data_IF_065799923097
#
_entry.id   IF_065799923097
#
_cell.length_a   1.000
_cell.length_b   1.000
_cell.length_c   1.000
_cell.angle_alpha   90.00
_cell.angle_beta   90.00
_cell.angle_gamma   90.00
#
_symmetry.space_group_name_H-M   'P 1'
#
loop_
_entity.id
_entity.type
_entity.pdbx_description
1 polymer ?
#
# COMPACT_ATOMS: atom_id res chain seq x y z
N UNK A 1 -4.55 -16.67 21.88
CA UNK A 1 -4.32 -17.02 20.42
C UNK A 1 -4.97 -18.33 19.90
N UNK A 2 -5.84 -18.77 19.39
CA UNK A 2 -5.98 -20.00 19.00
C UNK A 2 -5.40 -20.23 17.76
N UNK A 3 -4.80 -21.83 17.72
CA UNK A 3 -3.79 -21.89 16.83
C UNK A 3 -4.98 -22.41 15.71
N UNK A 4 -4.08 -21.59 14.60
CA UNK A 4 -4.53 -21.06 13.41
C UNK A 4 -4.34 -22.47 12.71
N UNK A 5 -4.83 -23.41 12.23
CA UNK A 5 -4.77 -24.95 10.96
C UNK A 5 -3.83 -24.46 9.73
N UNK A 6 -2.99 -25.18 9.30
CA UNK A 6 -2.24 -25.40 8.33
C UNK A 6 -2.90 -24.56 7.35
N UNK A 7 -4.06 -24.94 6.88
CA UNK A 7 -5.14 -24.31 5.86
C UNK A 7 -5.21 -23.10 5.87
N UNK A 8 -5.08 -22.06 7.31
CA UNK A 8 -5.06 -20.70 7.57
C UNK A 8 -3.96 -19.80 7.42
N UNK A 9 -2.79 -20.35 7.48
CA UNK A 9 -1.40 -20.19 7.34
C UNK A 9 -1.35 -20.34 5.72
N UNK A 10 -1.70 -21.10 5.05
CA UNK A 10 -1.58 -21.11 3.93
C UNK A 10 -2.19 -19.80 3.40
N UNK A 11 -3.43 -19.97 3.62
CA UNK A 11 -4.53 -18.67 3.19
C UNK A 11 -2.76 -17.22 3.30
N UNK A 12 -3.14 -17.62 4.86
CA UNK A 12 -1.87 -16.21 5.48
C UNK A 12 -0.88 -15.74 4.71
N UNK A 13 -0.03 -16.88 4.32
CA UNK A 13 0.89 -17.19 3.11
C UNK A 13 0.46 -16.52 1.47
N UNK A 14 -0.33 -16.97 1.10
CA UNK A 14 -0.95 -16.17 -0.17
C UNK A 14 -1.04 -15.22 0.01
N UNK A 15 -2.14 -14.37 1.09
CA UNK A 15 -2.06 -12.77 1.52
C UNK A 15 -0.97 -12.45 1.22
N UNK A 16 0.09 -12.32 1.90
CA UNK A 16 1.65 -11.66 1.47
C UNK A 16 2.19 -11.81 0.54
N UNK A 17 1.88 -12.69 -0.70
CA UNK A 17 2.37 -13.00 -1.99
C UNK A 17 1.38 -11.57 -2.79
N UNK A 18 -0.20 -11.28 -2.27
CA UNK A 18 -0.53 -10.69 -2.77
C UNK A 18 -0.23 -9.50 -2.60
N UNK A 19 0.07 -9.02 -0.98
CA UNK A 19 0.89 -8.04 -0.63
C UNK A 19 2.23 -7.66 -1.23
N UNK A 20 3.17 -8.37 -1.79
CA UNK A 20 4.69 -8.20 -1.87
C UNK A 20 4.49 -8.27 -3.60
N UNK A 21 3.43 -8.30 -4.42
CA UNK A 21 3.02 -8.32 -5.67
C UNK A 21 2.20 -6.77 -5.92
N UNK A 22 1.64 -6.48 -4.69
CA UNK A 22 1.19 -5.00 -4.77
C UNK A 22 2.15 -3.80 -4.46
N UNK A 23 3.12 -4.06 -3.76
CA UNK A 23 3.94 -3.53 -3.54
C UNK A 23 5.07 -3.13 -4.29
N UNK A 24 5.40 -4.10 -5.31
CA UNK A 24 6.27 -3.46 -6.13
C UNK A 24 5.68 -2.90 -7.39
N UNK A 25 4.64 -2.43 -7.37
CA UNK A 25 3.93 -1.70 -8.28
C UNK A 25 3.84 -0.27 -7.52
N UNK A 26 4.31 0.74 -8.23
CA UNK A 26 4.08 1.97 -8.19
C UNK A 26 2.57 2.58 -7.92
N UNK A 27 2.08 3.34 -6.77
CA UNK A 27 0.90 3.77 -6.35
C UNK A 27 0.40 2.66 -5.91
N UNK A 28 0.66 1.39 -6.44
CA UNK A 28 -0.30 0.33 -5.04
C UNK A 28 0.18 0.11 -3.71
N UNK A 29 -0.61 0.11 -2.65
CA UNK A 29 -0.20 -0.51 -1.57
C UNK A 29 -0.59 -1.75 -1.18
N UNK A 30 -0.10 -2.70 -0.68
CA UNK A 30 -0.13 -3.64 0.04
C UNK A 30 -0.77 -3.67 1.33
N UNK A 31 -1.24 -2.53 1.73
CA UNK A 31 -2.20 -1.83 2.82
C UNK A 31 -3.51 -2.45 2.24
N UNK A 32 -3.59 -1.99 1.12
CA UNK A 32 -5.07 -2.43 0.72
C UNK A 32 -5.37 -4.32 0.36
N UNK A 33 -4.34 -4.73 -0.11
CA UNK A 33 -4.57 -6.33 -0.35
C UNK A 33 -4.82 -6.55 1.62
N UNK A 34 -4.22 -6.21 2.50
CA UNK A 34 -4.12 -6.70 3.89
C UNK A 34 -5.59 -6.07 4.19
N UNK A 35 -6.28 -5.27 4.08
CA UNK A 35 -7.58 -4.52 4.47
C UNK A 35 -8.37 -5.69 3.64
N UNK A 36 -8.61 -5.72 2.25
CA UNK A 36 -9.66 -6.67 1.64
C UNK A 36 -9.44 -7.84 2.04
N UNK A 37 -8.08 -8.80 2.67
CA UNK A 37 -8.34 -9.52 2.22
C UNK A 37 -8.55 -10.08 4.20
N UNK A 38 -8.79 -8.73 4.71
CA UNK A 38 -9.00 -8.95 6.26
C UNK A 38 -7.91 -9.50 7.52
N UNK A 39 -6.99 -8.91 6.55
CA UNK A 39 -5.73 -9.31 7.63
C UNK A 39 -5.37 -8.04 8.29
N UNK A 40 -5.55 -6.87 8.12
CA UNK A 40 -5.27 -5.35 7.75
C UNK A 40 -5.28 -5.34 9.61
N UNK A 41 -6.50 -5.55 10.75
CA UNK A 41 -6.28 -4.84 11.88
C UNK A 41 -5.56 -5.93 12.88
N UNK A 42 -5.50 -7.28 12.45
CA UNK A 42 -4.47 -8.27 12.79
C UNK A 42 -2.66 -7.83 12.92
N UNK A 43 -2.79 -7.38 12.08
CA UNK A 43 -0.96 -6.65 11.15
C UNK A 43 -1.05 -5.56 11.88
N UNK A 44 -1.87 -4.58 12.14
CA UNK A 44 -1.51 -3.65 12.97
C UNK A 44 -1.48 -3.70 14.32
N UNK A 45 -2.69 -4.90 14.55
CA UNK A 45 -2.50 -5.38 16.13
C UNK A 45 -0.63 -5.64 16.26
N UNK A 46 -0.18 -6.64 15.48
CA UNK A 46 0.39 -7.18 15.80
C UNK A 46 2.19 -6.27 15.81
N UNK A 47 2.10 -5.37 15.06
CA UNK A 47 3.40 -4.43 14.62
C UNK A 47 3.04 -3.18 15.47
N UNK A 48 1.43 -3.09 16.47
CA UNK A 48 1.35 -2.13 17.59
C UNK A 48 2.37 -2.64 18.96
N UNK A 49 2.30 -4.73 19.22
CA UNK A 49 2.56 -5.33 20.35
C UNK A 49 4.33 -5.09 20.27
N UNK A 50 4.80 -4.86 19.58
CA UNK A 50 6.00 -4.24 19.25
C UNK A 50 6.61 -3.31 19.77
N UNK A 51 5.92 -3.30 21.33
CA UNK A 51 6.41 -2.01 22.21
C UNK A 51 7.40 -2.25 23.30
N UNK A 52 7.71 -1.05 24.55
CA UNK A 52 8.32 -1.33 25.89
C UNK A 52 8.01 -2.88 25.97
N UNK A 53 7.09 -3.69 26.43
CA UNK A 53 6.39 -4.55 26.85
C UNK A 53 7.41 -5.76 26.21
N UNK A 54 7.18 -5.97 24.63
CA UNK A 54 8.02 -7.26 23.79
C UNK A 54 9.24 -6.65 24.19
N UNK A 55 10.16 -5.25 24.40
CA UNK A 55 11.45 -5.43 24.77
C UNK A 55 11.90 -5.62 25.61
N UNK A 56 11.17 -5.82 27.34
CA UNK A 56 11.45 -6.11 28.15
C UNK A 56 11.64 -7.74 27.97
N UNK A 57 10.21 -8.03 27.44
CA UNK A 57 10.60 -10.10 27.71
C UNK A 57 11.75 -10.40 26.60
N UNK A 58 12.00 -9.82 26.08
CA UNK A 58 13.52 -9.68 24.86
C UNK A 58 14.55 -10.11 25.94
N UNK A 59 14.60 -8.68 26.62
CA UNK A 59 15.26 -8.14 27.66
C UNK A 59 15.68 -9.56 28.74
N UNK A 60 14.71 -10.16 29.17
CA UNK A 60 14.55 -11.04 29.98
C UNK A 60 14.77 -12.24 29.44
N UNK A 61 15.21 -12.67 28.50
CA UNK A 61 15.60 -13.93 27.31
C UNK A 61 14.34 -14.49 27.16
N UNK A 62 12.92 -14.02 27.17
CA UNK A 62 11.58 -14.84 27.19
C UNK A 62 11.33 -15.21 25.92
N UNK A 63 12.03 -15.69 25.09
CA UNK A 63 11.71 -15.56 23.75
C UNK A 63 10.44 -15.98 23.21
N UNK A 64 9.90 -17.07 24.04
CA UNK A 64 8.36 -17.95 23.72
C UNK A 64 7.39 -16.91 24.37
N UNK A 65 7.07 -15.96 24.96
CA UNK A 65 6.48 -14.93 25.99
C UNK A 65 6.25 -13.75 24.42
N UNK A 66 8.31 -13.30 23.86
CA UNK A 66 8.13 -12.27 22.64
C UNK A 66 6.93 -12.65 22.10
N UNK A 67 7.78 -13.80 21.51
CA UNK A 67 6.89 -14.41 19.80
C UNK A 67 5.67 -14.24 20.40
N UNK A 68 4.73 -14.83 21.22
CA UNK A 68 3.12 -15.01 21.48
C UNK A 68 3.12 -13.46 21.38
N UNK A 69 3.83 -12.86 22.47
CA UNK A 69 2.95 -11.00 22.35
C UNK A 69 3.05 -10.50 21.08
N UNK A 70 3.72 -10.57 20.08
CA UNK A 70 3.93 -9.80 18.80
C UNK A 70 3.23 -10.40 17.88
N UNK A 71 2.76 -11.73 17.57
CA UNK A 71 2.10 -12.46 16.86
C UNK A 71 2.94 -13.09 16.17
N UNK A 72 3.83 -13.65 16.37
CA UNK A 72 5.42 -13.61 15.64
C UNK A 72 5.02 -15.03 14.16
N UNK A 73 4.02 -15.96 14.97
CA UNK A 73 3.81 -16.88 13.52
C UNK A 73 3.03 -16.08 12.73
N UNK A 74 2.15 -15.35 13.10
CA UNK A 74 1.64 -14.42 11.99
C UNK A 74 2.50 -13.89 11.06
N UNK A 75 3.59 -12.45 11.82
CA UNK A 75 4.73 -12.16 11.36
C UNK A 75 5.16 -12.65 10.21
N UNK A 76 5.66 -13.72 10.83
CA UNK A 76 6.95 -14.70 9.56
C UNK A 76 5.87 -14.96 8.78
N UNK A 77 4.81 -15.96 8.59
CA UNK A 77 4.30 -16.28 7.30
C UNK A 77 3.90 -15.14 6.61
N UNK A 78 3.35 -14.23 6.69
CA UNK A 78 3.23 -12.77 6.02
C UNK A 78 4.09 -12.71 5.46
N UNK A 79 5.20 -12.33 6.38
CA UNK A 79 6.98 -11.75 5.52
C UNK A 79 7.23 -12.63 4.90
N UNK A 80 7.12 -13.94 4.68
CA UNK A 80 7.80 -15.16 4.40
C UNK A 80 6.90 -14.90 2.55
N UNK A 81 5.76 -14.90 2.69
CA UNK A 81 4.77 -14.19 1.94
C UNK A 81 5.18 -13.14 0.85
N UNK A 82 5.19 -12.19 1.47
CA UNK A 82 5.90 -10.59 0.84
C UNK A 82 7.04 -11.11 0.12
N UNK A 83 8.22 -11.98 0.62
CA UNK A 83 9.60 -11.90 0.37
C UNK A 83 9.28 -13.30 -0.83
N UNK A 84 8.74 -13.90 -0.57
CA UNK A 84 8.69 -14.72 -1.56
C UNK A 84 8.41 -14.26 -3.10
N UNK A 85 7.45 -13.34 -2.36
CA UNK A 85 6.72 -12.49 -4.08
C UNK A 85 7.55 -11.45 -4.55
N UNK A 86 8.09 -10.62 -3.71
CA UNK A 86 9.25 -9.48 -4.20
C UNK A 86 10.26 -10.85 -4.84
N UNK A 87 10.88 -11.66 -4.23
CA UNK A 87 11.82 -12.60 -4.85
C UNK A 87 11.33 -13.22 -6.52
N UNK A 88 10.17 -13.61 -6.67
CA UNK A 88 9.73 -14.36 -7.62
C UNK A 88 9.15 -13.63 -8.55
N UNK A 89 8.48 -12.62 -8.11
CA UNK A 89 7.18 -11.63 -9.31
C UNK A 89 7.90 -10.27 -9.68
N UNK A 90 8.80 -10.20 -8.36
CA UNK A 90 9.21 -8.73 -9.00
C UNK A 90 9.99 -8.21 -10.80
N UNK A 91 11.03 -9.90 -11.17
CA UNK A 91 10.98 -9.75 -12.70
C UNK A 91 9.51 -9.65 -13.65
N UNK A 92 8.71 -10.37 -13.21
CA UNK A 92 7.54 -9.64 -13.84
C UNK A 92 6.93 -8.51 -13.98
N UNK A 93 6.32 -8.43 -12.78
CA UNK A 93 5.95 -6.95 -12.74
C UNK A 93 6.53 -6.22 -13.57
N UNK A 94 8.06 -6.13 -13.16
CA UNK A 94 8.20 -5.23 -13.91
C UNK A 94 8.70 -4.88 -15.39
N UNK A 95 8.67 -6.25 -15.85
CA UNK A 95 8.52 -6.60 -17.50
C UNK A 95 6.85 -5.92 -17.58
N UNK A 96 6.24 -6.65 -17.19
CA UNK A 96 4.31 -5.78 -16.96
C UNK A 96 4.48 -4.13 -17.14
N UNK A 97 5.00 -3.16 -16.21
CA UNK A 97 5.12 -2.23 -15.66
C UNK A 97 5.98 -1.65 -17.58
N UNK A 98 7.05 -2.35 -18.04
CA UNK A 98 7.60 -1.34 -18.86
C UNK A 98 6.88 -1.89 -20.56
N UNK A 99 5.82 -2.96 -20.47
CA UNK A 99 5.45 -3.42 -21.96
C UNK A 99 4.06 -3.90 -21.90
N UNK A 100 3.17 -3.52 -20.79
CA UNK A 100 2.18 -3.88 -20.78
C UNK A 100 1.28 -2.91 -19.33
N UNK A 101 1.94 -1.64 -19.62
CA UNK A 101 1.57 -0.51 -18.32
C UNK A 101 0.28 -0.62 -17.92
N UNK A 102 -0.54 -0.18 -19.63
CA UNK A 102 -2.29 -0.17 -19.37
C UNK A 102 -2.60 -1.10 -18.94
N UNK A 103 -2.49 -2.15 -19.40
CA UNK A 103 -3.20 -3.34 -18.68
C UNK A 103 -3.18 -3.74 -17.42
N UNK A 104 -2.12 -3.46 -16.80
CA UNK A 104 -1.22 -3.74 -15.71
C UNK A 104 -2.23 -2.70 -14.69
N UNK A 105 -2.00 -1.44 -14.89
CA UNK A 105 -2.65 -0.04 -14.53
C UNK A 105 -4.26 -0.42 -14.11
N UNK A 106 -5.31 -0.88 -15.27
CA UNK A 106 -6.26 -1.68 -15.57
C UNK A 106 -6.63 -2.58 -14.73
N UNK A 107 -6.29 -3.63 -14.44
CA UNK A 107 -6.10 -4.47 -13.10
C UNK A 107 -5.99 -4.08 -11.95
N UNK A 108 -5.28 -3.14 -11.48
CA UNK A 108 -4.98 -2.63 -10.03
C UNK A 108 -6.30 -1.47 -9.92
N UNK A 109 -6.56 -0.47 -10.90
CA UNK A 109 -8.07 -0.02 -10.90
C UNK A 109 -8.83 -0.69 -10.38
N UNK A 110 -9.41 -1.63 -11.52
CA UNK A 110 -10.79 -2.19 -11.10
C UNK A 110 -10.43 -2.98 -9.52
N UNK A 111 -9.40 -3.66 -9.21
CA UNK A 111 -8.73 -4.08 -7.62
C UNK A 111 -9.63 -3.11 -6.65
N UNK A 112 -8.86 -1.79 -6.90
CA UNK A 112 -8.89 -0.53 -5.60
C UNK A 112 -10.08 -0.48 -6.32
N UNK A 113 -11.30 -0.10 -7.44
CA UNK A 113 -12.35 0.32 -7.40
C UNK A 113 -13.08 -0.81 -6.58
N UNK A 114 -12.71 -2.20 -6.67
CA UNK A 114 -14.12 -3.19 -5.50
C UNK A 114 -13.46 -3.24 -4.31
N UNK A 115 -12.23 -2.91 -3.67
CA UNK A 115 -11.94 -2.80 -2.72
C UNK A 115 -12.38 -1.21 -2.23
N UNK A 116 -12.71 -0.52 -2.78
CA UNK A 116 -13.05 0.93 -1.93
C UNK A 116 -15.24 0.48 -1.76
N UNK A 117 -15.30 -0.34 -2.92
CA UNK A 117 -16.70 -0.84 -2.72
C UNK A 117 -17.18 -1.69 -1.69
N UNK A 118 -16.04 -2.68 -1.55
CA UNK A 118 -16.23 -3.61 -0.25
C UNK A 118 -15.97 -3.02 1.07
N UNK A 119 -15.08 -1.88 1.04
CA UNK A 119 -14.52 -0.98 2.45
C UNK A 119 -15.75 -0.28 2.49
N UNK A 120 -16.44 0.59 1.77
CA UNK A 120 -17.53 1.24 2.04
C UNK A 120 -18.35 0.68 2.08
N UNK A 121 -19.29 -0.95 2.07
CA UNK A 121 -19.80 -1.61 2.76
C UNK A 121 -20.09 -1.95 4.30
N UNK A 122 -18.67 -1.98 5.12
CA UNK A 122 -18.32 -1.86 6.12
C UNK A 122 -19.18 -0.75 6.94
N UNK A 123 -19.40 0.50 6.28
CA UNK A 123 -20.35 1.98 7.01
C UNK A 123 -21.55 1.48 7.41
N UNK A 124 -21.78 1.17 8.62
CA UNK A 124 -22.89 1.17 9.33
C UNK A 124 -24.06 2.39 9.09
N UNK A 125 -23.81 3.73 9.23
CA UNK A 125 -24.24 5.07 9.14
C UNK A 125 -23.49 5.87 8.57
N UNK A 126 -24.65 6.22 7.80
CA UNK A 126 -23.99 7.71 7.07
C UNK A 126 -24.94 8.67 7.65
N UNK A 127 -23.66 9.57 8.45
CA UNK A 127 -23.79 10.66 8.93
C UNK A 127 -23.46 11.90 8.38
N UNK A 128 -23.57 13.44 8.12
CA UNK A 128 -22.87 14.24 7.49
C UNK A 128 -21.09 13.98 7.12
N UNK A 129 -20.81 13.79 9.27
CA UNK A 129 -19.68 13.94 9.46
C UNK A 129 -18.69 12.54 8.64
N UNK A 130 -19.48 11.55 8.29
CA UNK A 130 -19.09 10.16 7.85
C UNK A 130 -18.80 10.80 5.76
N UNK A 131 -19.72 11.48 5.30
CA UNK A 131 -19.64 11.46 4.01
C UNK A 131 -18.64 12.83 3.98
N UNK A 132 -18.65 14.02 5.00
CA UNK A 132 -17.55 15.19 4.80
C UNK A 132 -16.01 14.34 5.14
N UNK A 133 -15.80 13.59 6.00
CA UNK A 133 -14.80 12.48 6.17
C UNK A 133 -14.35 11.83 4.71
N UNK A 134 -14.85 11.32 4.38
CA UNK A 134 -15.09 10.52 2.93
C UNK A 134 -14.42 11.47 1.94
N UNK A 135 -15.34 13.00 1.55
CA UNK A 135 -14.62 13.62 0.25
C UNK A 135 -13.51 14.37 1.07
N UNK A 136 -13.37 14.44 2.02
CA UNK A 136 -12.08 14.89 2.39
C UNK A 136 -10.66 13.43 2.50
N UNK A 137 -10.86 12.23 2.62
CA UNK A 137 -10.15 11.40 2.17
C UNK A 137 -9.55 11.88 0.21
N UNK A 138 -10.85 11.27 -0.70
CA UNK A 138 -11.09 11.72 -2.04
C UNK A 138 -10.28 12.87 -1.97
N UNK A 139 -10.07 14.43 -1.58
CA UNK A 139 -9.53 15.31 -1.67
C UNK A 139 -8.00 15.41 -1.48
N UNK A 140 -7.68 14.58 -0.26
CA UNK A 140 -6.35 14.50 0.46
C UNK A 140 -5.18 13.53 -0.79
N UNK A 141 -6.14 12.09 -1.36
CA UNK A 141 -5.24 11.04 -2.05
C UNK A 141 -4.89 11.53 -3.46
N UNK A 142 -6.32 12.63 -3.85
CA UNK A 142 -6.03 13.25 -5.37
C UNK A 142 -4.70 14.14 -5.35
N UNK A 143 -5.22 15.00 -4.20
CA UNK A 143 -4.09 15.81 -4.21
C UNK A 143 -2.33 15.45 -4.02
N UNK A 144 -2.32 14.37 -3.23
CA UNK A 144 -1.09 13.45 -3.49
C UNK A 144 -0.66 12.90 -4.55
N UNK A 145 -1.89 12.87 -5.12
CA UNK A 145 -1.40 12.06 -6.65
C UNK A 145 -0.96 12.40 -7.90
N UNK A 146 -1.63 13.96 -7.20
CA UNK A 146 -0.95 15.20 -8.47
C UNK A 146 0.03 16.09 -8.04
N UNK A 147 0.29 15.96 -6.97
CA UNK A 147 1.59 16.85 -6.24
C UNK A 147 3.15 16.79 -6.80
N UNK A 148 3.57 17.77 -7.03
CA UNK A 148 4.73 17.87 -7.86
C UNK A 148 5.75 17.60 -6.78
N UNK A 149 6.93 16.75 -7.23
CA UNK A 149 8.02 16.23 -6.34
C UNK A 149 8.42 18.34 -5.72
N UNK A 150 8.66 18.00 -4.66
CA UNK A 150 9.34 19.13 -3.54
C UNK A 150 11.01 18.64 -3.75
N UNK A 151 11.94 20.47 -3.32
CA UNK A 151 12.88 19.78 -3.17
C UNK A 151 12.97 19.94 -1.44
N UNK A 152 13.73 18.93 -1.11
CA UNK A 152 13.99 18.58 0.29
C UNK A 152 14.93 18.95 1.41
N UNK A 153 15.33 19.20 2.03
CA UNK A 153 16.95 19.46 2.82
C UNK A 153 17.19 17.83 2.89
N UNK A 154 18.45 17.31 2.99
CA UNK A 154 19.08 15.87 3.34
C UNK A 154 19.69 15.77 4.88
N UNK A 155 19.15 16.75 5.75
CA UNK A 155 19.28 16.69 7.11
C UNK A 155 18.85 15.82 7.70
N UNK A 156 18.99 15.12 8.68
CA UNK A 156 19.24 13.53 9.62
C UNK A 156 17.49 14.17 9.73
N UNK A 157 16.93 15.55 10.19
CA UNK A 157 16.13 15.38 10.82
C UNK A 157 14.60 14.98 9.81
N UNK A 158 14.79 15.41 8.72
CA UNK A 158 13.93 15.60 7.61
C UNK A 158 13.92 13.78 7.11
N UNK A 159 14.96 13.18 6.94
CA UNK A 159 15.55 11.89 6.43
C UNK A 159 14.80 10.89 7.61
N UNK A 160 14.46 11.58 8.46
CA UNK A 160 13.94 10.86 10.03
C UNK A 160 12.24 10.87 9.45
N UNK A 161 12.02 12.32 9.89
CA UNK A 161 10.37 12.71 9.09
C UNK A 161 9.74 12.00 8.07
N UNK A 162 10.89 11.71 6.86
CA UNK A 162 10.29 11.17 5.15
C UNK A 162 10.12 9.95 6.07
N UNK A 163 11.07 9.07 6.56
CA UNK A 163 10.96 7.65 6.96
C UNK A 163 9.66 7.63 7.65
N UNK A 164 9.46 8.31 8.93
CA UNK A 164 8.09 8.93 9.83
C UNK A 164 6.82 8.15 8.60
N UNK A 165 6.21 9.38 7.87
CA UNK A 165 5.43 9.91 6.97
C UNK A 165 4.92 8.57 5.86
N UNK A 166 6.56 8.30 5.02
CA UNK A 166 6.23 6.83 4.17
C UNK A 166 6.07 5.59 4.81
N UNK A 167 6.22 5.63 5.98
CA UNK A 167 5.80 4.15 6.81
C UNK A 167 4.41 4.32 6.80
N UNK A 168 3.76 5.57 7.18
CA UNK A 168 2.71 5.70 7.60
C UNK A 168 1.38 5.83 6.36
N UNK A 169 2.41 6.51 5.70
CA UNK A 169 1.68 5.96 4.40
C UNK A 169 1.50 4.83 3.44
N UNK A 170 2.54 3.92 3.65
CA UNK A 170 2.48 1.98 3.17
C UNK A 170 1.61 1.51 4.31
N UNK A 171 1.09 2.21 5.20
CA UNK A 171 -0.36 1.31 5.87
C UNK A 171 -1.53 1.56 5.41
N UNK A 172 -1.84 3.16 5.09
CA UNK A 172 -3.02 3.32 4.40
C UNK A 172 -3.13 2.53 2.94
N UNK A 173 -4.81 2.22 3.19
CA UNK A 173 -5.16 1.84 1.91
C UNK A 173 -5.00 2.61 1.09
N UNK A 174 -4.40 2.83 -0.60
CA UNK A 174 -4.55 3.65 -1.31
C UNK A 174 -3.28 4.64 -1.49
N UNK A 175 -2.41 4.81 -0.65
CA UNK A 175 -1.06 5.26 -0.95
C UNK A 175 -0.04 4.78 -0.69
N UNK A 176 1.04 5.17 -1.51
CA UNK A 176 2.40 3.88 -1.49
C UNK A 176 3.58 4.65 -1.21
N UNK A 177 4.04 4.40 0.10
CA UNK A 177 4.96 4.95 0.88
C UNK A 177 5.89 5.36 0.03
N UNK A 178 6.54 4.19 -0.69
CA UNK A 178 7.45 4.47 -1.67
C UNK A 178 7.06 6.01 -3.14
N UNK A 179 5.96 6.12 -3.55
CA UNK A 179 5.67 7.37 -3.61
C UNK A 179 5.59 8.45 -3.16
N UNK A 180 5.50 8.09 -1.49
CA UNK A 180 5.77 9.83 -0.73
C UNK A 180 6.96 10.00 -0.73
N UNK A 181 7.73 8.98 -0.81
CA UNK A 181 9.27 9.22 -0.92
C UNK A 181 9.86 9.87 -1.83
N UNK A 182 9.15 9.60 -3.39
CA UNK A 182 9.42 10.48 -4.31
C UNK A 182 8.82 12.06 -4.54
N UNK A 183 7.66 12.28 -3.80
CA UNK A 183 7.33 13.29 -3.94
C UNK A 183 8.00 14.16 -2.71
N UNK A 184 8.97 13.62 -1.88
CA UNK A 184 9.29 14.24 -0.77
C UNK A 184 10.76 13.99 -1.43
N UNK A 185 11.39 14.21 -2.60
CA UNK A 185 12.84 14.06 -2.82
C UNK A 185 13.54 13.21 -2.54
N UNK A 186 13.10 11.90 -1.76
CA UNK A 186 13.98 10.92 -0.76
C UNK A 186 14.61 9.78 -1.50
N UNK A 187 13.81 9.40 -2.17
CA UNK A 187 13.23 7.94 -2.60
C UNK A 187 14.86 7.77 -3.07
N UNK A 188 15.60 8.23 -4.16
CA UNK A 188 16.67 7.75 -4.41
C UNK A 188 18.31 8.00 -3.54
N UNK A 189 17.74 9.21 -2.63
CA UNK A 189 18.61 9.75 -1.51
C UNK A 189 18.86 8.05 -0.50
N UNK A 190 17.44 7.71 -0.82
CA UNK A 190 17.31 6.64 0.41
C UNK A 190 17.86 5.11 -0.28
N UNK A 191 17.81 5.44 -1.57
CA UNK A 191 18.49 4.28 -2.24
C UNK A 191 19.86 3.95 -2.40
N UNK A 192 20.40 5.57 -2.49
CA UNK A 192 21.84 5.64 -2.88
C UNK A 192 22.59 5.29 -1.03
N UNK A 193 21.79 5.93 -0.23
CA UNK A 193 22.52 5.57 0.81
C UNK A 193 22.16 3.74 1.32
N UNK A 194 21.31 3.18 0.69
CA UNK A 194 21.41 1.52 1.00
C UNK A 194 22.13 1.01 0.17
N UNK A 195 22.65 1.49 -1.15
CA UNK A 195 23.77 0.64 -1.97
C UNK A 195 24.76 0.80 -1.20
N UNK A 196 25.18 2.45 -0.81
CA UNK A 196 26.07 2.47 -0.75
C UNK A 196 26.83 2.42 1.08
N UNK A 197 25.76 1.55 1.66
CA UNK A 197 25.74 1.46 3.12
C UNK A 197 26.02 2.14 3.95
N UNK A 198 25.11 3.53 3.86
CA UNK A 198 25.25 4.40 4.52
C UNK A 198 24.44 4.44 5.82
N UNK A 199 25.46 4.02 6.75
CA UNK A 199 24.81 3.19 8.38
C UNK A 199 23.72 4.58 8.52
N UNK A 200 24.31 5.65 8.87
CA UNK A 200 23.57 6.85 9.98
C UNK A 200 22.24 7.30 9.10
N UNK A 201 22.56 7.59 7.81
CA UNK A 201 21.19 7.58 7.10
C UNK A 201 19.89 6.29 7.31
N UNK A 202 20.27 5.18 7.09
CA UNK A 202 19.53 3.96 7.14
C UNK A 202 19.05 4.00 8.57
N UNK A 203 19.90 4.25 9.53
CA UNK A 203 19.19 3.90 10.80
C UNK A 203 18.39 5.10 11.36
N UNK A 204 18.67 6.72 10.50
CA UNK A 204 18.26 7.44 11.08
C UNK A 204 16.58 7.77 10.23
N UNK A 205 16.31 6.86 9.23
CA UNK A 205 15.14 6.87 7.88
C UNK A 205 14.41 5.59 8.86
N UNK A 206 14.95 4.16 9.78
CA UNK A 206 14.80 3.29 10.11
C UNK A 206 13.82 3.61 11.38
N UNK A 207 14.91 4.72 12.14
CA UNK A 207 13.87 5.03 13.56
C UNK A 207 12.83 5.83 13.16
N UNK A 208 12.68 6.76 11.95
CA UNK A 208 11.56 7.20 11.50
C UNK A 208 10.74 6.59 11.34
N UNK A 209 10.75 5.32 10.81
CA UNK A 209 9.88 4.53 10.31
C UNK A 209 9.11 4.02 11.40
N UNK A 210 9.96 3.73 12.64
CA UNK A 210 9.72 2.76 13.69
C UNK A 210 8.82 3.66 14.72
N UNK A 211 9.16 4.95 14.51
CA UNK A 211 8.49 5.72 15.34
C UNK A 211 7.21 5.79 14.37
N UNK A 212 7.31 6.99 13.54
CA UNK A 212 5.97 6.78 12.48
C UNK A 212 4.75 5.53 12.60
N UNK A 213 5.47 4.50 12.44
CA UNK A 213 4.72 3.39 12.25
C UNK A 213 3.95 3.08 13.43
N UNK A 214 4.73 3.00 15.11
CA UNK A 214 4.31 2.82 16.02
C UNK A 214 2.96 3.97 16.37
N UNK A 215 3.26 5.37 16.52
CA UNK A 215 2.32 6.59 16.49
C UNK A 215 0.93 6.28 15.93
N UNK A 216 1.45 5.76 14.62
CA UNK A 216 0.24 5.91 14.01
C UNK A 216 -0.81 4.78 14.21
N UNK A 217 0.25 3.37 14.10
CA UNK A 217 -0.66 2.92 14.49
C UNK A 217 -1.47 2.57 15.47
N UNK A 218 -1.40 3.44 16.79
CA UNK A 218 -2.18 3.39 17.68
C UNK A 218 -3.15 4.73 17.48
N UNK A 219 -2.68 5.63 17.04
CA UNK A 219 -3.83 6.73 16.48
C UNK A 219 -4.80 6.01 15.79
N UNK A 220 -4.46 5.10 14.86
CA UNK A 220 -5.62 4.52 13.14
C UNK A 220 -6.42 3.77 14.10
N UNK A 221 -5.85 2.36 15.57
CA UNK A 221 -6.33 1.61 15.98
C UNK A 221 -7.20 2.76 16.69
N UNK A 222 -7.42 3.54 17.76
CA UNK A 222 -7.98 4.43 18.46
C UNK A 222 -8.77 4.66 17.48
N UNK A 223 -8.75 5.55 16.08
CA UNK A 223 -9.62 6.02 15.04
C UNK A 223 -10.41 4.68 14.69
N UNK A 224 -9.97 3.91 14.69
CA UNK A 224 -11.30 2.35 13.85
C UNK A 224 -11.70 2.06 15.29
N UNK A 225 -11.93 2.44 16.45
CA UNK A 225 -12.39 1.97 17.64
C UNK A 225 -13.35 2.84 17.95
N UNK A 226 -13.15 3.96 17.94
CA UNK A 226 -14.00 4.91 18.19
C UNK A 226 -14.91 5.24 17.25
N UNK A 227 -14.42 5.85 16.38
CA UNK A 227 -14.86 6.59 14.91
C UNK A 227 -15.11 5.71 14.03
N UNK A 228 -15.38 4.49 14.24
CA UNK A 228 -15.53 3.22 13.02
C UNK A 228 -15.84 3.98 11.39
N UNK A 229 -17.13 4.41 11.52
CA UNK A 229 -18.27 5.00 10.49
C UNK A 229 -16.89 5.51 9.90
N UNK A 230 -16.76 6.96 10.36
CA UNK A 230 -16.34 8.26 10.32
C UNK A 230 -14.68 7.74 9.55
N UNK A 231 -13.83 6.56 10.06
CA UNK A 231 -12.05 6.47 9.78
C UNK A 231 -12.65 5.50 8.48
N UNK A 232 -13.50 4.56 8.48
CA UNK A 232 -13.92 3.78 7.65
C UNK A 232 -14.15 4.72 5.45
N UNK A 233 -14.79 5.71 6.46
CA UNK A 233 -15.34 6.72 5.02
C UNK A 233 -13.99 7.21 4.67
N UNK A 234 -13.11 7.91 5.51
CA UNK A 234 -11.96 8.31 4.87
C UNK A 234 -11.14 7.26 4.53
N UNK A 235 -11.18 6.44 5.17
CA UNK A 235 -10.11 5.23 3.89
C UNK A 235 -10.20 4.85 2.57
N UNK A 236 -12.08 4.82 2.74
CA UNK A 236 -12.26 4.67 1.08
C UNK A 236 -12.28 5.67 0.44
N UNK A 237 -12.32 6.77 1.20
CA UNK A 237 -11.95 8.09 0.08
C UNK A 237 -10.55 8.30 -0.18
N UNK A 238 -9.46 7.90 0.25
CA UNK A 238 -7.87 7.61 -0.05
C UNK A 238 -8.06 6.94 -1.38
N UNK A 239 -8.96 5.57 -0.78
CA UNK A 239 -8.65 4.66 -2.41
C UNK A 239 -9.60 5.28 -3.06
N UNK A 240 -10.37 5.77 -3.51
CA UNK A 240 -10.95 6.64 -4.66
C UNK A 240 -10.10 7.83 -4.75
N UNK A 241 -9.93 8.42 -4.17
CA UNK A 241 -8.71 9.51 -4.40
C UNK A 241 -7.61 9.01 -5.18
N UNK A 242 -7.34 7.65 -4.72
CA UNK A 242 -5.83 7.53 -5.18
C UNK A 242 -5.99 6.88 -6.88
N UNK A 243 -7.17 6.44 -7.42
CA UNK A 243 -7.82 5.92 -8.85
C UNK A 243 -6.85 6.74 -9.80
N UNK A 244 -7.04 8.31 -9.44
CA UNK A 244 -5.91 8.48 -10.47
C UNK A 244 -4.41 8.58 -10.33
N UNK A 245 -4.05 7.73 -9.78
CA UNK A 245 -2.35 7.92 -9.96
C UNK A 245 -2.72 6.11 -10.65
N UNK A 246 -3.19 5.35 -10.57
CA UNK A 246 -3.40 4.31 -10.99
C UNK A 246 -4.44 3.92 -12.58
N UNK A 247 -4.46 5.09 -12.68
CA UNK A 247 -5.22 4.94 -14.25
C UNK A 247 -4.88 4.51 -15.27
N UNK A 248 -5.07 3.65 -15.80
CA UNK A 248 -4.22 3.15 -17.27
C UNK A 248 -3.70 3.82 -18.26
N UNK A 249 -4.30 5.00 -18.74
CA UNK A 249 -4.01 5.97 -19.73
C UNK A 249 -3.88 6.80 -19.28
N UNK A 250 -1.71 7.10 -19.80
CA UNK A 250 -0.98 8.40 -19.29
C UNK A 250 -0.50 8.62 -20.85
N UNK A 251 0.03 10.12 -20.80
CA UNK A 251 0.54 10.81 -21.41
C UNK A 251 2.03 11.40 -20.76
N UNK A 252 2.99 10.51 -20.79
CA UNK A 252 4.09 11.30 -20.54
C UNK A 252 4.61 12.74 -20.78
N UNK A 253 4.92 14.03 -20.25
CA UNK A 253 5.24 14.85 -20.36
C UNK A 253 6.71 15.46 -20.09
N UNK A 254 7.17 14.75 -19.13
CA UNK A 254 8.61 15.18 -18.87
C UNK A 254 9.29 13.19 -18.78
N UNK A 255 10.42 13.47 -19.17
CA UNK A 255 11.11 12.28 -18.79
C UNK A 255 12.64 12.63 -18.25
N UNK A 256 13.04 12.13 -17.54
CA UNK A 256 14.39 12.03 -16.87
C UNK A 256 15.39 10.61 -17.23
N UNK A 257 16.95 10.16 -17.62
CA UNK A 257 17.35 9.60 -17.74
C UNK A 257 18.07 8.92 -16.30
N UNK A 258 17.54 7.84 -16.60
CA UNK A 258 18.21 7.03 -15.35
C UNK A 258 19.66 6.87 -15.48
N UNK A 259 20.39 6.62 -13.94
CA UNK A 259 21.81 5.83 -14.43
C UNK A 259 22.14 4.85 -15.22
N UNK A 260 21.34 4.28 -15.86
CA UNK A 260 21.42 2.87 -16.95
C UNK A 260 21.51 3.65 -17.58
N UNK A 261 21.17 4.63 -18.56
CA UNK A 261 20.88 5.51 -19.98
C UNK A 261 18.96 4.94 -20.25
N UNK A 262 18.55 4.88 -19.00
CA UNK A 262 17.24 4.58 -19.29
C UNK A 262 16.35 5.89 -19.58
N UNK A 263 15.65 6.09 -20.51
CA UNK A 263 14.75 6.97 -20.15
C UNK A 263 13.12 6.91 -19.61
N UNK A 264 13.27 7.53 -18.63
CA UNK A 264 11.89 6.88 -17.93
C UNK A 264 10.73 8.29 -17.40
N UNK A 265 9.47 7.65 -17.39
CA UNK A 265 8.72 8.88 -17.53
C UNK A 265 8.82 9.90 -15.82
N UNK A 266 9.20 11.25 -15.78
CA UNK A 266 8.91 12.01 -14.74
C UNK A 266 7.78 13.11 -14.52
N UNK A 267 7.11 12.91 -15.32
CA UNK A 267 5.67 13.37 -15.13
C UNK A 267 4.83 12.99 -15.67
N UNK A 268 3.72 12.75 -15.34
CA UNK A 268 2.58 12.05 -16.55
C UNK A 268 0.81 12.63 -15.92
N UNK A 269 0.42 13.05 -17.34
CA UNK A 269 -1.01 13.22 -17.30
C UNK A 269 -2.22 12.14 -17.31
N UNK A 270 -2.78 12.30 -17.19
CA UNK A 270 -4.01 10.96 -17.35
C UNK A 270 -4.62 11.82 -18.82
N UNK A 271 -5.03 11.11 -19.77
CA UNK A 271 -5.66 10.87 -21.21
C UNK A 271 -7.38 10.10 -20.93
N UNK A 272 -7.95 10.68 -21.74
CA UNK A 272 -9.01 9.51 -22.15
C UNK A 272 -8.62 8.10 -23.06
N UNK A 273 -8.87 7.39 -23.00
CA UNK A 273 -8.46 6.18 -23.83
C UNK A 273 -8.65 6.80 -25.83
N UNK A 274 -9.72 7.59 -25.42
CA UNK A 274 -10.56 8.10 -27.07
C UNK A 274 -9.25 9.34 -27.78
N UNK A 275 -8.67 9.64 -26.94
CA UNK A 275 -7.46 10.57 -27.13
C UNK A 275 -6.24 10.09 -27.36
N UNK A 276 -5.75 8.92 -26.35
CA UNK A 276 -4.43 8.30 -25.92
C UNK A 276 -3.36 8.25 -26.93
N UNK A 277 -4.58 7.58 -28.21
CA UNK A 277 -3.68 6.78 -29.58
C UNK A 277 -3.08 8.49 -30.47
N UNK A 278 -3.88 9.44 -30.32
CA UNK A 278 -3.44 10.45 -30.86
C UNK A 278 -2.29 11.25 -29.93
N UNK A 279 -2.34 10.80 -29.11
CA UNK A 279 -1.57 11.89 -28.28
C UNK A 279 -0.04 11.23 -28.06
N UNK A 280 0.14 9.74 -27.71
CA UNK A 280 1.02 8.92 -27.86
C UNK A 280 1.68 8.07 -28.46
N UNK A 281 0.81 8.15 -29.72
CA UNK A 281 1.27 7.32 -30.87
C UNK A 281 1.26 5.65 -30.78
N UNK A 282 0.56 5.29 -29.39
CA UNK A 282 0.38 3.96 -29.13
C UNK A 282 -1.45 3.60 -28.68
N UNK A 283 -1.72 2.43 -29.75
CA UNK A 283 -3.28 2.08 -29.32
C UNK A 283 -3.19 1.91 -27.44
N UNK A 284 -4.80 2.28 -27.38
CA UNK A 284 -4.83 2.32 -26.13
C UNK A 284 -5.63 0.91 -25.66
N UNK A 285 -5.69 -0.18 -26.07
CA UNK A 285 -5.76 -1.80 -25.91
C UNK A 285 -7.41 -1.68 -25.38
N UNK A 286 -8.24 -0.76 -25.57
CA UNK A 286 -9.31 -0.65 -24.70
C UNK A 286 -10.35 -1.40 -23.89
N UNK A 287 -10.41 -2.17 -25.05
CA UNK A 287 -11.28 -3.72 -24.60
C UNK A 287 -10.64 -4.47 -23.51
N UNK A 288 -9.22 -4.88 -23.66
CA UNK A 288 -8.58 -5.55 -22.68
C UNK A 288 -8.17 -4.55 -21.15
N UNK A 289 -7.67 -3.60 -21.32
CA UNK A 289 -7.76 -2.65 -20.32
C UNK A 289 -9.56 -3.17 -19.39
N UNK A 290 -10.40 -2.79 -20.49
CA UNK A 290 -11.72 -3.08 -19.92
C UNK A 290 -11.52 -4.24 -18.95
N UNK A 291 -11.72 -5.50 -20.17
CA UNK A 291 -11.55 -6.98 -19.22
C UNK A 291 -10.79 -7.01 -18.59
N UNK A 292 -9.70 -6.60 -18.44
CA UNK A 292 -9.03 -6.76 -17.09
C UNK A 292 -9.04 -5.83 -15.71
N UNK A 293 -9.46 -4.30 -15.87
CA UNK A 293 -10.55 -3.92 -14.90
C UNK A 293 -11.83 -4.37 -14.44
N UNK A 294 -12.32 -5.40 -14.84
CA UNK A 294 -13.53 -5.86 -14.61
C UNK A 294 -13.07 -7.50 -14.06
N UNK A 295 -12.31 -7.92 -14.36
CA UNK A 295 -11.28 -9.06 -13.63
C UNK A 295 -11.26 -8.79 -12.12
N UNK A 296 -9.93 -7.73 -12.36
CA UNK A 296 -9.35 -7.33 -11.07
C UNK A 296 -10.90 -6.60 -10.11
N UNK A 297 -11.76 -6.21 -10.46
CA UNK A 297 -12.97 -5.89 -9.84
C UNK A 297 -13.50 -7.23 -9.34
N UNK A 298 -13.90 -8.24 -10.41
CA UNK A 298 -14.48 -9.61 -9.56
C UNK A 298 -13.82 -10.51 -8.57
N UNK A 299 -11.85 -10.15 -9.03
CA UNK A 299 -11.20 -10.91 -7.84
C UNK A 299 -11.67 -10.58 -6.55
N UNK A 300 -11.15 -8.90 -6.27
CA UNK A 300 -12.00 -8.94 -4.69
C UNK A 300 -12.90 -9.35 -4.66
N UNK A 301 -14.19 -8.65 -4.97
CA UNK A 301 -15.77 -9.04 -5.13
C UNK A 301 -15.71 -10.69 -4.65
N UNK A 302 -15.21 -11.87 -5.41
CA UNK A 302 -15.26 -13.12 -5.05
C UNK A 302 -14.18 -13.22 -3.92
N UNK A 303 -13.69 -12.61 -3.12
CA UNK A 303 -12.60 -12.85 -2.12
C UNK A 303 -13.26 -12.66 -0.92
N UNK A 304 -13.91 -11.14 -1.35
CA UNK A 304 -14.87 -11.06 0.07
C UNK A 304 -16.05 -11.60 0.23
N UNK A 305 -17.04 -11.93 -0.88
CA UNK A 305 -18.23 -13.36 -0.54
C UNK A 305 -17.27 -14.19 -0.13
N UNK A 306 -16.60 -15.18 -0.43
CA UNK A 306 -16.23 -16.21 0.17
C UNK A 306 -15.24 -16.14 1.77
N UNK A 307 -15.26 -14.99 1.60
CA UNK A 307 -14.24 -14.66 3.10
C UNK A 307 -15.85 -14.36 4.74
N UNK A 308 -16.51 -13.29 3.59
CA UNK A 308 -17.71 -13.05 4.93
C UNK A 308 -18.67 -14.84 5.48
N UNK A 309 -18.97 -15.46 4.31
CA UNK A 309 -19.22 -17.08 4.42
C UNK A 309 -18.83 -17.61 5.36
N UNK A 310 -17.48 -17.49 5.59
CA UNK A 310 -16.69 -18.29 6.39
C UNK A 310 -16.81 -18.12 7.85
N UNK A 311 -17.04 -16.68 8.24
CA UNK A 311 -16.89 -16.07 9.66
C UNK A 311 -18.50 -15.70 10.13
N UNK A 312 -19.12 -16.38 9.34
CA UNK A 312 -20.80 -16.43 9.95
C UNK A 312 -20.89 -17.73 10.71
N UNK A 313 -19.87 -18.65 10.82
CA UNK A 313 -19.63 -20.47 10.91
C UNK A 313 -19.11 -20.56 12.44
N UNK A 314 -18.32 -19.16 13.18
CA UNK A 314 -17.59 -20.21 14.62
C UNK A 314 -18.50 -18.69 15.17
#
# INVERSE_FOLDING_TARGET
MERRSLKEYLLLFSKGIGMGAADVVPGVSGGTIAFITGIYEELLGSIRSVNGEALKLLLRFNISGFWKHINGNFLVVLLAGIGLSIVSLSRLILYLLEFHSEMLWAFFFGLIVASAVVVAKKITRWTLGVVLAGLLGVALAYYITVATPAQTPDAYWFVFLSGAIAICAMILPGISGSFILVLLAKYEFIMLALKELRISIILTFGLGCVTGILLFSHVLNWMLKNYHNVTVALLTGFMIGSLNKVWPWKQTLETYTDRHGEVKPLVQENVLPGTYEALTGHEPYLLYGVLLAIFGFLFVYLIDHYTDDNTTKV
#
